data_IF_353914403252
#
_entry.id   IF_353914403252
#
_cell.length_a   1.000
_cell.length_b   1.000
_cell.length_c   1.000
_cell.angle_alpha   90.00
_cell.angle_beta   90.00
_cell.angle_gamma   90.00
#
_symmetry.space_group_name_H-M   'P 1'
#
loop_
_entity.id
_entity.type
_entity.pdbx_description
1 polymer ?
#
# COMPACT_ATOMS: atom_id res chain seq x y z
N UNK A 1 15.49 4.44 -16.18
CA UNK A 1 15.24 3.29 -14.98
C UNK A 1 15.83 2.39 -15.65
N UNK A 2 16.58 1.06 -14.66
CA UNK A 2 16.90 0.05 -14.68
C UNK A 2 15.99 -0.96 -13.77
N UNK A 3 15.37 -1.58 -14.51
CA UNK A 3 14.66 -2.70 -13.32
C UNK A 3 15.71 -4.37 -14.14
N UNK A 4 16.45 -4.85 -12.86
CA UNK A 4 17.04 -6.53 -13.17
C UNK A 4 16.74 -7.17 -11.87
N UNK A 5 17.04 -8.57 -12.23
CA UNK A 5 17.49 -9.29 -11.30
C UNK A 5 18.51 -9.06 -10.41
N UNK A 6 18.25 -10.06 -9.15
CA UNK A 6 19.20 -9.80 -8.32
C UNK A 6 20.82 -10.42 -9.14
N UNK A 7 22.37 -10.08 -8.74
CA UNK A 7 23.06 -10.94 -9.50
C UNK A 7 23.57 -10.37 -10.34
N UNK A 8 22.48 -9.91 -11.44
CA UNK A 8 22.93 -9.89 -13.07
C UNK A 8 23.67 -8.93 -13.36
N UNK A 9 25.27 -8.49 -12.49
CA UNK A 9 25.84 -7.25 -13.01
C UNK A 9 25.34 -6.06 -12.65
N UNK A 10 24.11 -5.68 -12.33
CA UNK A 10 23.69 -4.50 -12.67
C UNK A 10 24.48 -3.33 -11.88
N UNK A 11 24.57 -3.54 -10.43
CA UNK A 11 25.75 -2.27 -10.46
C UNK A 11 27.10 -2.15 -10.52
N UNK A 12 27.46 -3.27 -10.74
CA UNK A 12 28.86 -3.62 -11.02
C UNK A 12 28.77 -2.30 -12.36
N UNK A 13 27.76 -2.59 -13.57
CA UNK A 13 28.16 -2.12 -14.50
C UNK A 13 27.71 -0.59 -14.37
N UNK A 14 26.79 -0.26 -13.73
CA UNK A 14 25.85 1.07 -13.77
C UNK A 14 26.63 2.10 -12.52
N UNK A 15 26.54 1.37 -11.62
CA UNK A 15 27.17 2.49 -10.49
C UNK A 15 28.65 2.05 -10.17
N UNK A 16 29.20 0.96 -10.52
CA UNK A 16 30.68 0.65 -9.95
C UNK A 16 31.65 1.11 -10.98
N UNK A 17 31.40 1.42 -12.29
CA UNK A 17 31.62 1.38 -13.96
C UNK A 17 31.60 2.82 -14.31
N UNK A 18 30.40 2.95 -14.37
CA UNK A 18 29.84 4.03 -15.52
C UNK A 18 29.63 5.36 -15.51
N UNK A 19 30.32 5.88 -14.10
CA UNK A 19 30.68 6.76 -13.58
C UNK A 19 31.97 7.83 -13.89
N UNK A 20 32.99 6.57 -13.45
CA UNK A 20 33.86 7.11 -14.12
C UNK A 20 34.42 6.75 -15.19
N UNK A 21 34.19 6.43 -16.17
CA UNK A 21 33.78 6.36 -17.60
C UNK A 21 33.37 7.40 -18.12
N UNK A 22 31.62 7.78 -17.42
CA UNK A 22 31.25 9.09 -17.80
C UNK A 22 32.13 10.42 -17.31
N UNK A 23 32.75 10.62 -16.30
CA UNK A 23 34.09 11.63 -16.07
C UNK A 23 34.97 11.30 -16.74
N UNK A 24 35.64 10.57 -17.59
CA UNK A 24 36.51 10.48 -18.06
C UNK A 24 36.40 11.29 -19.42
N UNK A 25 34.72 11.04 -19.98
CA UNK A 25 34.71 11.67 -21.24
C UNK A 25 34.02 13.08 -20.90
N UNK A 26 33.84 13.81 -19.24
CA UNK A 26 33.19 14.83 -19.31
C UNK A 26 34.05 15.36 -18.00
N UNK A 27 34.89 15.57 -18.27
CA UNK A 27 35.26 16.35 -16.80
C UNK A 27 35.52 17.41 -15.67
N UNK A 28 34.32 18.25 -16.55
CA UNK A 28 33.98 19.07 -16.29
C UNK A 28 32.43 18.77 -15.40
N UNK A 29 31.97 17.78 -15.40
CA UNK A 29 30.44 17.19 -15.14
C UNK A 29 30.61 16.60 -13.46
N UNK A 30 30.01 16.69 -12.84
CA UNK A 30 29.74 16.21 -11.53
C UNK A 30 28.61 15.08 -11.40
N UNK A 31 29.22 14.26 -10.54
CA UNK A 31 28.16 12.47 -10.58
C UNK A 31 28.08 12.56 -9.18
N UNK A 32 26.53 12.08 -8.92
CA UNK A 32 26.09 12.02 -7.26
C UNK A 32 25.45 10.58 -7.82
N UNK A 33 26.22 9.53 -6.62
CA UNK A 33 25.53 7.98 -6.65
C UNK A 33 24.68 8.17 -4.97
N UNK A 34 24.33 7.64 -4.91
CA UNK A 34 23.00 7.23 -3.88
C UNK A 34 22.93 5.83 -3.94
N UNK A 35 22.99 5.10 -2.14
CA UNK A 35 22.31 3.73 -2.45
C UNK A 35 21.96 3.65 -0.86
N UNK A 36 21.40 2.30 -0.49
CA UNK A 36 20.67 2.08 1.14
C UNK A 36 21.56 2.51 2.15
N UNK A 37 22.73 2.11 1.68
CA UNK A 37 23.65 2.47 2.93
C UNK A 37 25.12 3.35 2.73
N UNK A 38 26.00 3.57 3.92
CA UNK A 38 27.11 4.22 3.78
C UNK A 38 27.97 3.46 3.36
N UNK A 39 28.21 2.42 3.72
CA UNK A 39 29.02 0.95 3.62
C UNK A 39 29.16 1.05 2.02
N UNK A 40 27.96 1.02 1.17
CA UNK A 40 27.87 0.39 -0.38
C UNK A 40 28.99 1.70 -0.76
N UNK A 41 27.92 3.12 -0.47
CA UNK A 41 28.38 4.12 -0.92
C UNK A 41 30.10 4.65 -0.57
N UNK A 42 30.88 3.82 -0.22
CA UNK A 42 31.90 4.03 0.33
C UNK A 42 32.73 2.85 -0.68
N UNK A 43 32.00 2.07 -0.90
CA UNK A 43 32.49 0.75 -1.96
C UNK A 43 32.28 1.64 -3.51
N UNK A 44 31.18 1.58 -3.54
CA UNK A 44 31.21 2.72 -5.07
C UNK A 44 32.21 3.66 -5.19
N UNK A 45 32.39 4.75 -4.34
CA UNK A 45 33.11 5.59 -4.53
C UNK A 45 34.44 5.00 -4.67
N UNK A 46 35.13 4.20 -3.82
CA UNK A 46 36.15 3.47 -3.82
C UNK A 46 36.84 3.36 -5.18
N UNK A 47 35.54 2.45 -5.95
CA UNK A 47 35.61 1.49 -7.20
C UNK A 47 35.90 2.26 -8.74
N UNK A 48 35.08 3.60 -8.57
CA UNK A 48 34.69 4.47 -9.26
C UNK A 48 36.00 5.30 -9.50
N UNK A 49 36.83 5.86 -8.22
CA UNK A 49 38.30 6.21 -7.90
C UNK A 49 39.19 5.73 -8.48
N UNK A 50 39.18 4.37 -8.43
CA UNK A 50 40.71 3.41 -8.74
C UNK A 50 40.26 3.56 -10.62
N UNK A 51 38.69 3.06 -10.53
CA UNK A 51 39.02 2.99 -12.02
C UNK A 51 39.45 4.23 -12.70
N UNK A 52 38.55 5.50 -12.48
CA UNK A 52 38.96 6.62 -12.88
C UNK A 52 40.68 6.89 -12.88
N UNK A 53 41.57 6.74 -11.60
CA UNK A 53 42.58 6.56 -11.85
C UNK A 53 43.80 5.80 -12.55
N UNK A 54 43.23 4.69 -12.75
CA UNK A 54 43.66 3.63 -13.71
C UNK A 54 43.68 3.84 -15.24
N UNK A 55 42.59 4.69 -16.06
CA UNK A 55 41.94 4.45 -16.95
C UNK A 55 41.56 5.98 -17.58
N UNK A 56 41.36 6.80 -17.08
CA UNK A 56 41.39 8.46 -16.93
C UNK A 56 42.71 8.97 -17.57
N UNK A 57 43.59 8.72 -17.12
CA UNK A 57 45.11 9.24 -17.37
C UNK A 57 45.42 8.66 -18.50
N UNK A 58 45.70 7.40 -18.75
CA UNK A 58 45.81 6.40 -20.35
C UNK A 58 45.17 6.78 -21.50
N UNK A 59 44.15 7.08 -21.51
CA UNK A 59 42.55 7.13 -22.15
C UNK A 59 42.38 8.48 -22.74
N UNK A 60 42.67 9.33 -21.28
CA UNK A 60 42.34 10.81 -21.24
C UNK A 60 42.98 12.21 -21.05
N UNK A 61 44.29 11.75 -20.12
CA UNK A 61 45.21 12.58 -20.03
C UNK A 61 43.92 13.39 -18.77
N UNK A 62 43.54 12.98 -18.08
CA UNK A 62 43.43 13.48 -16.68
C UNK A 62 43.49 12.65 -15.26
N UNK A 63 43.90 13.48 -14.22
CA UNK A 63 44.07 13.08 -12.73
C UNK A 63 43.26 13.34 -11.82
N UNK A 64 43.58 12.29 -10.80
CA UNK A 64 42.77 12.59 -9.95
C UNK A 64 43.08 14.08 -8.88
N UNK A 65 42.20 15.01 -8.42
CA UNK A 65 42.40 16.31 -7.52
C UNK A 65 43.63 16.00 -6.65
N UNK A 66 44.42 16.95 -6.49
CA UNK A 66 45.58 16.68 -5.56
C UNK A 66 45.47 16.96 -3.66
N UNK A 67 44.09 18.36 -4.14
CA UNK A 67 43.20 18.30 -2.79
C UNK A 67 42.06 17.80 -2.96
N UNK A 68 40.77 17.26 -3.50
CA UNK A 68 39.98 16.57 -3.11
C UNK A 68 40.38 14.77 -3.46
N UNK A 69 40.12 14.08 -2.87
CA UNK A 69 40.83 12.70 -3.15
C UNK A 69 40.00 12.11 -2.14
N UNK A 70 39.06 12.13 -1.45
CA UNK A 70 38.51 11.27 -0.39
C UNK A 70 37.64 9.90 -1.65
N UNK A 71 37.48 9.09 -0.48
CA UNK A 71 36.50 7.86 -1.12
C UNK A 71 35.46 8.00 -1.68
N UNK A 72 34.98 8.72 -1.14
CA UNK A 72 33.50 9.06 -0.90
C UNK A 72 33.05 10.08 -1.84
N UNK A 73 34.11 11.16 -2.27
CA UNK A 73 33.99 12.80 -2.63
C UNK A 73 35.39 12.82 -2.81
N UNK A 74 35.57 12.77 -4.37
CA UNK A 74 36.67 13.30 -4.99
C UNK A 74 36.68 14.16 -6.02
N UNK A 75 37.38 14.94 -6.62
CA UNK A 75 37.61 15.86 -7.81
C UNK A 75 38.61 15.34 -9.28
N UNK A 76 38.44 16.07 -9.76
CA UNK A 76 39.45 15.86 -11.09
C UNK A 76 40.66 16.86 -10.96
N UNK A 77 41.80 16.80 -11.22
CA UNK A 77 42.82 17.88 -10.95
C UNK A 77 42.54 19.00 -12.39
N UNK A 78 42.01 20.16 -12.11
CA UNK A 78 42.19 21.41 -13.11
C UNK A 78 40.65 21.72 -13.55
N UNK A 79 40.25 20.60 -12.77
CA UNK A 79 38.49 20.57 -13.48
C UNK A 79 37.61 21.10 -12.51
N UNK A 80 36.21 20.68 -12.63
CA UNK A 80 35.18 21.40 -11.80
C UNK A 80 34.33 19.98 -11.76
N UNK A 81 34.25 19.08 -12.17
CA UNK A 81 33.83 17.79 -11.85
C UNK A 81 34.91 16.46 -11.34
N UNK A 82 33.96 15.73 -10.83
CA UNK A 82 34.03 14.94 -10.04
C UNK A 82 32.85 14.32 -9.38
N UNK A 83 32.99 13.35 -8.53
CA UNK A 83 32.17 11.92 -8.31
C UNK A 83 31.90 12.21 -6.23
N UNK A 84 30.15 12.39 -5.95
CA UNK A 84 30.08 12.20 -4.67
C UNK A 84 29.29 10.61 -4.22
N UNK A 85 29.33 9.72 -3.33
CA UNK A 85 28.84 8.60 -3.06
C UNK A 85 28.41 8.42 -1.58
N UNK A 86 27.32 8.80 -1.68
CA UNK A 86 26.86 8.77 -0.16
C UNK A 86 25.59 7.69 -0.11
N UNK A 87 24.91 7.07 1.01
CA UNK A 87 23.71 6.56 1.63
C UNK A 87 22.91 7.54 1.53
N UNK A 88 21.58 6.88 1.47
CA UNK A 88 20.30 7.70 1.62
C UNK A 88 20.08 8.63 2.68
N UNK A 89 19.55 9.96 2.99
CA UNK A 89 19.86 10.40 4.01
C UNK A 89 21.46 10.97 4.24
N UNK A 90 22.55 10.74 3.78
CA UNK A 90 23.42 11.28 3.50
C UNK A 90 23.59 12.61 3.78
N UNK A 91 24.61 13.75 4.09
CA UNK A 91 24.77 14.87 3.51
C UNK A 91 25.29 14.69 2.27
N UNK A 92 24.38 15.89 1.12
CA UNK A 92 24.52 15.83 -0.32
C UNK A 92 24.64 17.88 -0.29
N UNK A 93 24.83 18.24 1.13
CA UNK A 93 24.64 19.94 0.79
C UNK A 93 25.90 20.66 0.37
N UNK A 94 25.72 21.33 -1.23
CA UNK A 94 26.48 22.19 -1.71
C UNK A 94 27.37 21.34 -3.07
N UNK A 95 26.88 20.34 -3.24
CA UNK A 95 26.98 19.30 -4.32
C UNK A 95 26.20 19.15 -5.62
N UNK A 96 26.13 19.75 -6.66
CA UNK A 96 25.33 19.01 -7.66
C UNK A 96 25.68 18.50 -8.70
N UNK A 97 24.57 17.68 -9.90
CA UNK A 97 24.95 16.87 -10.27
C UNK A 97 24.35 16.97 -11.58
N UNK A 98 25.26 16.51 -12.44
CA UNK A 98 24.60 16.06 -14.31
C UNK A 98 24.43 15.19 -14.52
N UNK A 99 24.69 13.97 -13.21
CA UNK A 99 24.46 12.72 -13.80
C UNK A 99 24.35 12.24 -11.91
N UNK A 100 22.99 11.63 -11.90
CA UNK A 100 22.81 11.00 -10.67
C UNK A 100 21.92 9.80 -10.89
N UNK A 101 23.17 8.80 -10.20
CA UNK A 101 22.38 6.95 -9.97
C UNK A 101 21.98 7.14 -8.52
N UNK A 102 20.50 6.41 -8.90
CA UNK A 102 20.08 5.71 -7.72
C UNK A 102 19.79 4.27 -7.62
N UNK A 103 20.80 3.65 -6.74
CA UNK A 103 20.91 2.16 -6.64
C UNK A 103 20.46 1.28 -5.57
N UNK A 104 19.38 0.57 -5.58
CA UNK A 104 18.83 -0.54 -4.89
C UNK A 104 18.41 0.23 -3.52
N UNK A 105 17.91 1.10 -3.26
CA UNK A 105 17.63 2.30 -2.35
C UNK A 105 17.01 1.27 -1.26
N UNK A 106 16.45 0.21 -1.43
CA UNK A 106 15.44 -0.93 -0.64
C UNK A 106 16.33 -2.15 0.05
N UNK A 107 16.94 -2.24 0.91
CA UNK A 107 17.59 -3.05 1.35
C UNK A 107 17.28 -4.31 1.20
N UNK A 108 15.84 -4.58 1.55
CA UNK A 108 15.44 -6.51 1.92
C UNK A 108 13.65 -6.04 1.54
N UNK A 109 12.97 -7.34 1.92
CA UNK A 109 11.48 -7.54 2.02
C UNK A 109 10.86 -6.50 2.86
N UNK A 110 11.43 -6.36 4.17
CA UNK A 110 11.08 -5.76 5.12
C UNK A 110 11.07 -4.34 5.09
N UNK A 111 12.08 -3.89 4.50
CA UNK A 111 12.10 -2.28 4.25
C UNK A 111 11.31 -2.14 3.44
N UNK A 112 10.90 -2.95 2.25
CA UNK A 112 10.00 -2.78 0.63
C UNK A 112 8.44 -2.35 1.47
N UNK A 113 8.19 -3.82 2.41
CA UNK A 113 6.75 -3.86 3.51
C UNK A 113 6.49 -2.34 4.06
N UNK A 114 7.39 -2.02 4.34
CA UNK A 114 7.44 -0.58 5.31
C UNK A 114 6.78 0.27 4.76
N UNK A 115 5.54 0.85 4.49
CA UNK A 115 5.26 2.60 4.05
C UNK A 115 6.24 3.32 4.28
N UNK A 116 6.49 3.35 6.22
CA UNK A 116 7.31 4.37 6.47
C UNK A 116 8.77 4.22 5.70
N UNK A 117 9.65 3.25 5.36
CA UNK A 117 10.39 3.35 4.87
C UNK A 117 10.60 3.49 3.34
N UNK A 118 9.46 3.39 2.76
CA UNK A 118 9.02 4.13 1.23
C UNK A 118 8.92 5.06 1.45
N UNK A 119 7.98 5.93 2.30
CA UNK A 119 7.65 7.77 2.71
C UNK A 119 9.58 7.90 2.64
N UNK A 120 9.90 7.91 3.35
CA UNK A 120 11.62 8.17 3.50
C UNK A 120 12.42 8.11 2.51
N UNK A 121 12.49 6.87 1.49
CA UNK A 121 12.89 7.34 0.27
C UNK A 121 12.54 7.94 -0.84
N UNK A 122 11.18 7.96 -0.83
CA UNK A 122 10.61 9.21 -1.64
C UNK A 122 10.76 10.81 -1.18
N UNK A 123 10.62 10.89 0.40
CA UNK A 123 11.20 12.17 0.35
C UNK A 123 12.31 12.74 0.39
N UNK A 124 13.31 11.79 0.60
CA UNK A 124 14.48 11.60 -0.14
C UNK A 124 14.90 12.13 -1.35
N UNK A 125 14.44 11.23 -2.10
CA UNK A 125 14.18 11.75 -3.58
C UNK A 125 13.52 13.16 -4.29
N UNK A 126 12.53 13.18 -3.39
CA UNK A 126 11.68 14.89 -3.18
C UNK A 126 12.61 15.89 -2.73
N UNK A 127 12.88 15.91 -1.75
CA UNK A 127 13.55 16.76 -0.68
C UNK A 127 15.08 17.11 -0.78
N UNK A 128 15.80 16.15 -1.70
CA UNK A 128 17.14 16.20 -1.44
C UNK A 128 17.61 15.85 -2.67
N UNK A 129 17.21 14.94 -3.23
CA UNK A 129 18.17 14.25 -4.40
C UNK A 129 17.82 15.10 -5.73
N UNK A 130 16.17 15.18 -5.53
CA UNK A 130 15.80 15.85 -6.82
C UNK A 130 16.33 17.33 -6.81
N UNK A 131 16.55 18.23 -5.87
CA UNK A 131 17.21 19.52 -5.92
C UNK A 131 18.53 19.91 -5.76
N UNK A 132 19.17 18.71 -6.32
CA UNK A 132 20.85 19.15 -6.54
C UNK A 132 21.36 18.38 -8.02
N UNK A 133 19.78 18.60 -8.56
CA UNK A 133 19.63 18.18 -10.32
C UNK A 133 20.28 19.31 -10.72
N UNK A 134 21.49 19.72 -11.48
CA UNK A 134 21.68 20.43 -12.38
C UNK A 134 20.66 20.73 -13.67
N UNK A 135 20.56 22.00 -14.52
CA UNK A 135 19.76 22.39 -16.10
C UNK A 135 20.21 20.93 -16.70
N UNK A 136 19.33 20.09 -17.18
CA UNK A 136 19.88 19.02 -18.55
C UNK A 136 20.12 17.66 -17.98
N UNK A 137 20.14 17.65 -15.99
CA UNK A 137 20.90 16.68 -15.57
C UNK A 137 20.46 15.28 -15.57
N UNK A 138 20.80 14.09 -15.80
CA UNK A 138 20.64 12.68 -16.17
C UNK A 138 20.31 12.14 -14.46
N UNK A 139 19.53 11.20 -14.27
CA UNK A 139 19.09 10.13 -13.83
C UNK A 139 19.02 9.28 -14.08
N UNK A 140 19.54 8.09 -13.22
CA UNK A 140 19.54 6.63 -13.86
C UNK A 140 19.24 6.05 -12.37
N UNK A 141 17.58 5.63 -11.98
CA UNK A 141 17.59 4.89 -10.95
C UNK A 141 17.65 3.24 -11.44
N UNK A 142 18.68 2.43 -10.56
CA UNK A 142 18.85 1.01 -11.31
C UNK A 142 18.19 0.40 -9.28
N UNK A 143 17.48 -0.82 -10.05
CA UNK A 143 16.97 -1.41 -8.57
C UNK A 143 16.51 -2.93 -9.05
N UNK A 144 16.31 -3.62 -8.18
CA UNK A 144 15.59 -4.70 -8.09
C UNK A 144 14.21 -4.57 -7.82
N UNK A 145 13.40 -4.56 -8.18
CA UNK A 145 11.75 -4.11 -7.72
C UNK A 145 11.31 -5.41 -6.46
N UNK A 146 10.57 -4.67 -5.63
CA UNK A 146 10.18 -5.40 -4.38
C UNK A 146 8.80 -5.23 -4.08
N UNK A 147 8.38 -3.99 -4.16
CA UNK A 147 6.88 -3.71 -4.01
C UNK A 147 6.79 -2.70 -5.04
N UNK A 148 5.01 -2.45 -5.70
CA UNK A 148 4.47 -1.68 -6.27
C UNK A 148 4.69 -0.26 -6.16
N UNK A 149 4.68 0.12 -5.21
CA UNK A 149 4.81 1.56 -4.48
C UNK A 149 6.08 1.77 -3.96
N UNK A 150 7.81 1.13 -4.77
CA UNK A 150 8.70 1.48 -4.06
C UNK A 150 9.46 2.99 -5.15
N UNK A 151 10.27 3.37 -5.04
CA UNK A 151 10.70 4.58 -5.84
C UNK A 151 10.24 4.67 -7.17
N UNK A 152 11.09 3.62 -8.29
CA UNK A 152 10.56 3.47 -9.45
C UNK A 152 8.93 3.47 -9.78
N UNK A 153 8.06 2.51 -9.18
CA UNK A 153 6.81 2.56 -9.20
C UNK A 153 5.86 4.15 -9.11
N UNK A 154 6.48 5.13 -7.63
CA UNK A 154 5.87 6.19 -7.55
C UNK A 154 6.59 7.22 -8.66
N UNK A 155 7.65 7.24 -9.29
CA UNK A 155 8.53 7.93 -10.16
C UNK A 155 7.33 7.73 -11.75
N UNK A 156 7.38 6.85 -11.99
CA UNK A 156 6.55 6.53 -13.29
C UNK A 156 5.06 7.06 -12.76
N UNK A 157 4.12 7.08 -11.54
CA UNK A 157 3.22 7.61 -11.32
C UNK A 157 3.52 8.81 -11.76
N UNK A 158 4.47 9.71 -11.15
CA UNK A 158 4.14 11.08 -10.96
C UNK A 158 4.69 11.67 -12.21
N UNK A 159 5.32 10.70 -13.21
CA UNK A 159 5.50 11.71 -14.47
C UNK A 159 6.13 12.80 -14.58
N UNK A 160 6.70 12.94 -13.62
CA UNK A 160 7.55 14.73 -14.04
C UNK A 160 8.75 14.63 -14.43
N UNK A 161 9.28 13.61 -15.20
CA UNK A 161 10.16 13.40 -15.73
C UNK A 161 10.82 12.49 -17.02
N UNK A 162 10.66 12.72 -18.38
CA UNK A 162 10.43 11.07 -19.68
C UNK A 162 11.43 10.07 -19.11
N UNK A 163 10.68 9.19 -17.74
CA UNK A 163 11.46 7.99 -17.64
C UNK A 163 12.05 7.05 -19.11
N UNK A 164 12.85 6.67 -19.53
CA UNK A 164 12.81 5.52 -20.31
C UNK A 164 13.11 4.04 -19.41
N UNK A 165 11.73 3.32 -19.22
CA UNK A 165 11.76 2.29 -18.29
C UNK A 165 12.77 1.12 -19.25
N UNK A 166 13.58 0.59 -18.46
CA UNK A 166 14.49 -0.80 -18.93
C UNK A 166 14.22 -1.67 -18.27
N UNK A 167 13.36 -2.55 -18.59
CA UNK A 167 12.64 -4.07 -17.88
C UNK A 167 13.17 -4.88 -18.52
N UNK A 168 14.49 -5.46 -17.57
CA UNK A 168 15.15 -6.99 -17.75
C UNK A 168 14.51 -8.13 -16.59
N UNK A 169 13.62 -9.20 -17.16
CA UNK A 169 13.03 -10.17 -16.52
C UNK A 169 13.95 -11.49 -16.61
N UNK A 170 14.33 -12.21 -15.54
CA UNK A 170 15.09 -13.48 -15.46
C UNK A 170 14.72 -14.40 -16.39
N UNK A 171 13.29 -14.25 -16.86
CA UNK A 171 12.97 -14.98 -18.54
C UNK A 171 12.26 -14.02 -19.23
N UNK A 172 12.90 -14.54 -20.12
CA UNK A 172 11.63 -13.41 -21.46
C UNK A 172 9.94 -14.10 -21.37
N UNK A 173 9.17 -12.90 -21.43
CA UNK A 173 7.94 -12.99 -21.35
C UNK A 173 7.21 -12.78 -22.68
N UNK A 174 7.54 -11.79 -22.88
CA UNK A 174 6.55 -11.08 -24.08
C UNK A 174 7.87 -10.52 -25.56
N UNK A 175 7.30 -10.17 -26.27
CA UNK A 175 8.20 -9.31 -27.49
C UNK A 175 8.97 -8.09 -26.77
N UNK A 176 8.43 -7.33 -25.96
CA UNK A 176 9.35 -6.00 -25.61
C UNK A 176 10.57 -6.25 -25.20
N UNK A 177 10.97 -7.52 -24.90
CA UNK A 177 12.59 -7.82 -24.27
C UNK A 177 13.28 -7.17 -25.03
N UNK A 178 13.99 -6.53 -24.47
CA UNK A 178 15.34 -5.15 -24.48
C UNK A 178 16.03 -6.00 -25.12
N UNK A 179 16.66 -7.33 -24.75
CA UNK A 179 17.23 -8.06 -25.97
C UNK A 179 16.98 -8.58 -26.59
N UNK A 180 15.79 -8.35 -27.63
CA UNK A 180 15.44 -9.73 -28.41
C UNK A 180 15.26 -10.76 -28.46
N UNK A 181 15.17 -11.44 -27.19
CA UNK A 181 15.12 -12.62 -26.41
C UNK A 181 14.02 -13.35 -27.15
N UNK A 182 13.91 -14.77 -26.65
CA UNK A 182 12.50 -15.14 -27.05
C UNK A 182 12.31 -15.69 -26.36
N UNK A 183 10.66 -15.79 -25.98
CA UNK A 183 10.20 -16.13 -24.53
C UNK A 183 10.58 -17.39 -24.54
N UNK A 184 11.01 -17.14 -23.13
CA UNK A 184 11.02 -18.33 -22.25
C UNK A 184 12.79 -18.67 -22.30
N UNK A 185 13.48 -17.55 -23.31
CA UNK A 185 14.54 -17.56 -22.75
C UNK A 185 15.14 -16.58 -21.44
N UNK A 186 16.31 -17.50 -20.98
CA UNK A 186 16.48 -16.75 -19.46
C UNK A 186 17.51 -15.74 -19.56
N UNK A 187 18.15 -14.74 -18.91
CA UNK A 187 18.82 -13.60 -18.78
C UNK A 187 20.14 -14.08 -18.55
N UNK A 188 21.39 -13.79 -18.61
CA UNK A 188 23.18 -13.80 -18.48
C UNK A 188 22.94 -15.62 -18.21
N UNK A 189 22.65 -16.34 -19.29
CA UNK A 189 23.37 -18.02 -19.04
C UNK A 189 24.55 -17.90 -18.95
N UNK A 190 25.18 -17.33 -19.57
CA UNK A 190 27.04 -17.17 -19.69
C UNK A 190 27.33 -17.11 -17.90
N UNK A 191 26.39 -16.52 -16.49
CA UNK A 191 27.12 -16.34 -16.02
C UNK A 191 26.23 -17.26 -14.74
N UNK A 192 25.54 -18.51 -15.50
CA UNK A 192 25.40 -20.01 -14.57
C UNK A 192 23.72 -19.67 -14.27
N UNK A 193 23.11 -18.26 -14.82
CA UNK A 193 21.49 -18.50 -14.70
C UNK A 193 20.70 -18.93 -15.87
N UNK A 194 21.32 -20.37 -16.07
CA UNK A 194 20.35 -20.82 -16.61
C UNK A 194 19.37 -21.20 -17.04
N UNK A 195 17.96 -22.09 -17.82
CA UNK A 195 16.86 -22.02 -17.01
C UNK A 195 16.51 -23.48 -16.02
N UNK A 196 17.89 -23.96 -15.84
CA UNK A 196 17.46 -25.48 -14.87
C UNK A 196 17.60 -24.39 -13.70
N UNK A 197 18.73 -23.23 -13.34
CA UNK A 197 18.67 -22.55 -12.15
C UNK A 197 16.84 -21.49 -12.24
N UNK A 198 16.81 -20.81 -13.24
CA UNK A 198 15.32 -20.30 -13.35
C UNK A 198 14.30 -20.87 -12.58
N UNK A 199 14.48 -22.41 -12.93
CA UNK A 199 13.24 -23.07 -12.13
C UNK A 199 13.36 -23.53 -11.09
N UNK A 200 14.89 -23.97 -10.75
CA UNK A 200 14.91 -24.26 -9.11
C UNK A 200 14.66 -23.04 -8.51
N UNK A 201 15.11 -21.38 -8.72
CA UNK A 201 15.19 -20.63 -7.80
C UNK A 201 13.26 -20.09 -7.85
N UNK A 202 12.89 -20.41 -8.98
CA UNK A 202 11.46 -20.17 -8.82
C UNK A 202 10.52 -20.88 -7.85
N UNK A 203 11.18 -22.35 -7.94
CA UNK A 203 10.63 -22.87 -6.47
C UNK A 203 10.97 -22.47 -5.19
N UNK A 204 12.17 -22.42 -5.19
CA UNK A 204 12.76 -21.98 -3.70
C UNK A 204 12.39 -20.52 -3.57
N UNK A 205 12.01 -19.33 -3.93
CA UNK A 205 11.62 -18.19 -3.70
C UNK A 205 10.03 -18.26 -3.49
N UNK A 206 9.56 -18.72 -4.50
CA UNK A 206 7.64 -18.36 -4.81
C UNK A 206 7.55 -17.91 -5.30
N UNK A 207 6.26 -17.83 -5.99
CA UNK A 207 5.72 -17.00 -7.31
C UNK A 207 5.70 -15.76 -7.15
N UNK A 208 5.81 -15.03 -5.45
CA UNK A 208 5.16 -13.88 -5.77
C UNK A 208 6.35 -13.16 -5.49
N UNK A 209 7.63 -13.92 -4.48
CA UNK A 209 9.13 -13.53 -4.87
C UNK A 209 10.00 -13.14 -6.19
N UNK A 210 9.06 -14.50 -6.89
CA UNK A 210 9.42 -15.01 -8.37
C UNK A 210 9.04 -13.51 -9.07
N UNK A 211 7.85 -13.06 -9.47
CA UNK A 211 7.34 -12.19 -9.77
C UNK A 211 7.73 -10.54 -10.11
N UNK A 212 8.20 -10.56 -8.60
CA UNK A 212 9.05 -9.06 -8.24
C UNK A 212 10.04 -9.14 -8.42
N UNK A 213 10.87 -9.82 -8.05
CA UNK A 213 12.46 -9.91 -7.72
C UNK A 213 13.12 -10.02 -9.28
N UNK A 214 12.25 -11.43 -9.77
CA UNK A 214 13.16 -11.77 -10.60
C UNK A 214 12.31 -11.45 -12.23
N UNK A 215 11.06 -11.00 -12.38
CA UNK A 215 10.14 -10.37 -13.28
C UNK A 215 10.26 -9.50 -13.50
N UNK A 216 10.25 -8.51 -12.47
CA UNK A 216 10.43 -7.11 -12.51
C UNK A 216 8.43 -6.58 -12.47
N UNK A 217 8.07 -7.51 -11.76
CA UNK A 217 6.32 -7.16 -11.67
C UNK A 217 6.33 -7.23 -10.24
N UNK A 218 6.09 -6.54 -9.60
CA UNK A 218 6.04 -6.29 -8.05
C UNK A 218 4.39 -6.27 -8.54
N UNK A 219 3.63 -6.91 -7.06
CA UNK A 219 1.82 -6.95 -6.88
C UNK A 219 1.42 -6.70 -5.76
N UNK A 220 0.56 -6.20 -5.46
CA UNK A 220 0.23 -5.96 -3.83
C UNK A 220 -0.11 -6.63 -3.13
N UNK A 221 0.50 -6.22 -1.78
CA UNK A 221 -0.12 -7.68 -0.98
C UNK A 221 -1.40 -8.24 -0.86
N UNK A 222 -2.19 -7.21 -1.00
CA UNK A 222 -3.66 -7.42 -1.27
C UNK A 222 -3.77 -8.25 -2.44
N UNK A 223 -3.48 -8.34 -3.60
CA UNK A 223 -3.14 -8.24 -4.72
C UNK A 223 -3.52 -9.96 -5.30
N UNK A 224 -4.50 -10.78 -4.69
CA UNK A 224 -4.46 -11.99 -5.43
C UNK A 224 -4.61 -12.17 -6.63
N UNK A 225 -3.54 -12.42 -7.40
CA UNK A 225 -3.74 -13.02 -9.30
C UNK A 225 -4.69 -13.75 -9.58
N UNK A 226 -5.88 -13.69 -9.86
CA UNK A 226 -6.59 -14.83 -10.88
C UNK A 226 -5.82 -15.30 -11.60
N UNK A 227 -5.32 -16.38 -12.06
CA UNK A 227 -4.93 -17.25 -13.43
C UNK A 227 -5.56 -17.50 -14.03
N UNK A 228 -5.37 -16.82 -15.14
CA UNK A 228 -6.14 -17.50 -16.63
C UNK A 228 -6.78 -19.06 -16.47
N UNK A 229 -6.05 -19.94 -15.80
CA UNK A 229 -6.65 -21.26 -15.71
C UNK A 229 -7.58 -21.51 -14.73
N UNK A 230 -7.49 -20.74 -13.84
CA UNK A 230 -9.16 -20.13 -12.54
C UNK A 230 -10.56 -19.98 -13.22
N UNK A 231 -10.73 -19.47 -14.64
CA UNK A 231 -11.82 -19.12 -15.10
C UNK A 231 -12.38 -20.40 -15.59
N UNK A 232 -13.71 -21.18 -15.48
CA UNK A 232 -14.08 -22.28 -16.53
C UNK A 232 -15.77 -22.42 -15.74
N UNK A 233 -16.36 -22.21 -17.08
CA UNK A 233 -17.90 -22.10 -17.24
C UNK A 233 -18.81 -23.04 -16.09
N UNK A 234 -19.60 -22.56 -15.74
CA UNK A 234 -20.38 -23.56 -14.93
C UNK A 234 -21.38 -24.01 -16.33
N UNK A 235 -21.50 -25.56 -15.50
CA UNK A 235 -22.10 -26.93 -16.17
C UNK A 235 -23.65 -26.20 -16.10
N UNK A 236 -24.53 -26.80 -16.72
CA UNK A 236 -25.98 -25.91 -16.89
C UNK A 236 -27.09 -26.66 -16.25
N UNK A 237 -26.68 -28.02 -15.84
CA UNK A 237 -27.39 -28.52 -14.96
C UNK A 237 -27.09 -30.03 -14.30
N UNK A 238 -27.83 -30.74 -13.38
CA UNK A 238 -27.53 -31.90 -12.78
C UNK A 238 -26.81 -32.82 -12.87
N UNK A 239 -27.64 -33.36 -14.58
CA UNK A 239 -27.33 -34.23 -15.20
C UNK A 239 -26.15 -34.54 -15.92
N UNK A 240 -25.29 -33.13 -15.93
CA UNK A 240 -24.03 -32.80 -16.58
C UNK A 240 -23.21 -32.22 -15.04
N UNK A 241 -23.51 -31.94 -14.29
CA UNK A 241 -22.45 -32.12 -13.14
C UNK A 241 -22.40 -33.61 -12.63
N UNK A 242 -23.39 -34.75 -12.65
CA UNK A 242 -23.02 -35.56 -12.34
C UNK A 242 -22.72 -36.77 -13.46
N UNK A 243 -22.69 -36.16 -14.66
CA UNK A 243 -21.95 -36.53 -15.86
C UNK A 243 -19.90 -36.48 -15.51
N UNK A 244 -19.93 -34.96 -15.50
CA UNK A 244 -18.53 -34.52 -15.25
C UNK A 244 -18.01 -34.81 -13.91
N UNK A 245 -18.95 -35.86 -13.18
CA UNK A 245 -18.47 -36.12 -11.91
C UNK A 245 -17.53 -34.82 -10.34
N UNK A 246 -18.13 -33.89 -10.93
CA UNK A 246 -17.95 -32.23 -9.78
C UNK A 246 -18.90 -32.79 -8.56
N UNK A 247 -17.93 -33.14 -7.60
CA UNK A 247 -18.37 -32.72 -5.83
C UNK A 247 -18.65 -31.64 -5.53
N UNK A 248 -19.56 -31.65 -4.57
CA UNK A 248 -19.89 -29.99 -3.36
C UNK A 248 -18.85 -29.34 -3.31
N UNK A 249 -17.79 -30.34 -2.68
CA UNK A 249 -16.52 -29.61 -2.10
C UNK A 249 -16.31 -28.13 -3.36
N UNK A 250 -16.26 -28.07 -4.39
CA UNK A 250 -15.81 -27.33 -5.40
C UNK A 250 -17.30 -25.94 -5.00
N UNK A 251 -18.24 -26.17 -4.96
CA UNK A 251 -19.24 -24.74 -4.65
C UNK A 251 -18.37 -23.86 -2.96
N UNK A 252 -18.10 -24.95 -1.79
CA UNK A 252 -17.37 -24.67 -0.76
C UNK A 252 -16.88 -23.51 -1.32
N UNK A 253 -15.34 -24.06 -2.30
CA UNK A 253 -14.19 -23.67 -2.59
C UNK A 253 -14.60 -22.06 -3.07
N UNK A 254 -15.79 -22.24 -4.33
CA UNK A 254 -15.99 -20.93 -4.77
C UNK A 254 -16.14 -19.91 -3.78
N UNK A 255 -16.97 -19.86 -2.47
CA UNK A 255 -17.62 -19.45 -1.85
C UNK A 255 -16.40 -18.66 -1.00
N UNK A 256 -15.19 -19.78 -0.78
CA UNK A 256 -14.22 -19.08 -0.20
C UNK A 256 -12.72 -17.94 -0.83
N UNK A 257 -12.98 -18.22 -2.13
CA UNK A 257 -12.31 -17.24 -2.98
C UNK A 257 -13.35 -15.73 -2.74
N UNK A 258 -14.53 -16.04 -3.39
CA UNK A 258 -15.55 -14.57 -3.24
C UNK A 258 -15.66 -14.05 -1.88
N UNK A 259 -15.72 -14.36 -0.98
CA UNK A 259 -15.13 -14.31 0.82
C UNK A 259 -14.27 -13.47 0.58
N UNK A 260 -12.93 -14.21 0.26
CA UNK A 260 -11.85 -13.71 0.42
C UNK A 260 -11.90 -12.08 -0.59
N UNK A 261 -12.48 -12.16 -1.66
CA UNK A 261 -12.42 -10.99 -2.79
C UNK A 261 -13.05 -10.00 -2.43
N UNK A 262 -14.96 -10.45 -2.03
CA UNK A 262 -15.29 -9.17 -1.43
C UNK A 262 -15.22 -8.40 -0.11
N UNK A 263 -13.97 -9.70 0.68
CA UNK A 263 -13.69 -9.18 2.29
C UNK A 263 -14.85 -9.26 2.80
N UNK A 264 -16.01 -10.25 2.72
CA UNK A 264 -17.14 -10.07 3.51
C UNK A 264 -17.12 -11.77 3.73
N UNK A 265 -17.13 -12.26 5.35
CA UNK A 265 -17.18 -13.30 5.51
C UNK A 265 -18.19 -14.41 4.99
N UNK A 266 -17.80 -15.60 4.48
CA UNK A 266 -18.63 -16.48 4.12
C UNK A 266 -20.40 -16.55 4.31
N UNK A 267 -20.41 -16.68 5.95
CA UNK A 267 -21.46 -16.70 6.62
C UNK A 267 -22.53 -15.15 6.38
N UNK A 268 -22.13 -14.07 6.06
CA UNK A 268 -22.60 -12.78 5.97
C UNK A 268 -22.76 -12.81 4.35
N UNK A 269 -21.92 -13.04 3.46
CA UNK A 269 -22.04 -13.43 1.92
C UNK A 269 -23.44 -14.19 1.63
N UNK A 270 -23.88 -15.57 2.32
CA UNK A 270 -24.59 -16.54 2.44
C UNK A 270 -25.56 -16.08 3.23
N UNK A 271 -25.91 -15.07 3.96
CA UNK A 271 -27.07 -15.01 4.79
C UNK A 271 -27.40 -16.32 5.58
N UNK A 272 -26.14 -16.80 6.06
CA UNK A 272 -26.32 -17.60 7.33
C UNK A 272 -25.75 -17.73 8.25
N UNK A 273 -26.25 -17.94 9.41
CA UNK A 273 -26.21 -17.30 11.16
C UNK A 273 -24.74 -17.89 10.98
N UNK A 274 -23.73 -17.25 11.79
CA UNK A 274 -21.90 -17.91 12.28
C UNK A 274 -22.08 -18.90 13.28
N UNK A 275 -22.22 -20.35 12.92
CA UNK A 275 -22.04 -21.77 13.48
C UNK A 275 -21.11 -20.99 14.54
N UNK A 276 -20.81 -21.88 15.72
CA UNK A 276 -20.66 -21.84 17.41
C UNK A 276 -19.50 -22.49 17.57
N UNK A 277 -18.41 -21.96 16.07
CA UNK A 277 -17.38 -22.14 16.07
C UNK A 277 -16.45 -20.73 16.28
N UNK A 278 -15.78 -21.18 16.97
CA UNK A 278 -14.97 -19.33 17.55
C UNK A 278 -14.70 -18.49 16.58
N UNK A 279 -13.70 -19.57 15.79
CA UNK A 279 -13.43 -18.79 14.22
C UNK A 279 -14.37 -18.02 13.60
N UNK A 280 -15.32 -18.45 13.40
CA UNK A 280 -16.21 -17.68 12.37
C UNK A 280 -16.91 -16.36 13.08
N UNK A 281 -17.04 -16.21 14.21
CA UNK A 281 -17.57 -15.85 14.88
C UNK A 281 -16.58 -14.13 15.23
N UNK A 282 -15.34 -14.26 15.39
CA UNK A 282 -14.04 -13.64 14.77
C UNK A 282 -14.09 -12.91 13.34
N UNK A 283 -14.19 -13.39 12.62
CA UNK A 283 -14.46 -13.30 11.39
C UNK A 283 -15.49 -11.91 11.26
N UNK A 284 -17.10 -12.93 11.45
CA UNK A 284 -17.76 -11.89 11.23
C UNK A 284 -17.90 -10.44 12.26
N UNK A 285 -17.26 -10.29 13.45
CA UNK A 285 -17.06 -9.21 14.37
C UNK A 285 -16.41 -8.35 13.63
N UNK A 286 -14.95 -8.99 13.04
CA UNK A 286 -13.99 -8.38 12.52
C UNK A 286 -14.59 -7.42 11.00
N UNK A 287 -15.18 -8.23 10.31
CA UNK A 287 -16.11 -7.65 9.93
C UNK A 287 -16.81 -6.34 10.01
N UNK A 288 -17.72 -6.32 11.35
CA UNK A 288 -18.45 -5.76 11.23
C UNK A 288 -18.15 -4.36 12.25
N UNK A 289 -16.78 -4.98 12.74
CA UNK A 289 -16.56 -3.39 12.97
C UNK A 289 -15.37 -2.85 11.81
N UNK A 290 -14.90 -3.15 10.74
CA UNK A 290 -14.84 -2.13 9.71
C UNK A 290 -15.73 -1.96 8.99
N UNK A 291 -17.28 -2.31 8.89
CA UNK A 291 -17.99 -1.35 8.79
C UNK A 291 -18.55 0.07 9.35
N UNK A 292 -18.57 -0.40 11.01
CA UNK A 292 -18.52 0.62 11.60
C UNK A 292 -17.52 1.57 11.29
N UNK A 293 -16.74 1.03 11.41
CA UNK A 293 -15.42 1.99 11.62
C UNK A 293 -15.50 3.15 10.27
N UNK A 294 -16.35 2.47 9.24
CA UNK A 294 -16.24 3.16 7.84
C UNK A 294 -17.86 4.11 7.78
N UNK A 295 -18.51 3.91 8.49
CA UNK A 295 -19.97 4.79 8.86
C UNK A 295 -19.33 5.26 9.49
N UNK A 296 -19.07 5.40 10.84
CA UNK A 296 -18.25 6.56 11.62
C UNK A 296 -17.29 7.46 11.12
N UNK A 297 -16.16 6.94 10.16
CA UNK A 297 -15.13 7.88 9.84
C UNK A 297 -15.42 8.53 8.21
N UNK A 298 -15.97 7.79 7.72
CA UNK A 298 -16.02 8.07 6.15
C UNK A 298 -17.62 8.21 5.52
N UNK A 299 -18.78 7.71 6.25
CA UNK A 299 -19.72 8.22 5.95
C UNK A 299 -20.99 9.48 6.96
N UNK A 300 -20.42 9.08 8.11
CA UNK A 300 -21.12 10.07 9.25
C UNK A 300 -20.73 11.89 9.12
N UNK A 301 -19.69 11.96 8.81
CA UNK A 301 -19.18 13.43 8.26
C UNK A 301 -19.58 13.75 7.21
N UNK A 302 -20.03 12.90 5.87
CA UNK A 302 -20.55 13.47 4.79
C UNK A 302 -21.93 13.68 5.32
N UNK A 303 -22.89 12.32 5.89
CA UNK A 303 -24.09 12.87 5.82
C UNK A 303 -24.26 13.69 7.15
N UNK A 304 -23.61 14.06 8.06
CA UNK A 304 -23.86 15.19 8.83
C UNK A 304 -23.83 16.57 8.17
N UNK A 305 -22.86 16.69 6.94
CA UNK A 305 -22.58 17.84 6.34
C UNK A 305 -23.41 18.02 5.37
N UNK A 306 -24.47 17.05 4.46
CA UNK A 306 -25.42 16.71 3.77
C UNK A 306 -26.86 17.07 4.89
N UNK A 307 -27.01 16.64 5.70
CA UNK A 307 -27.98 16.91 6.68
C UNK A 307 -27.93 18.71 7.40
N UNK A 308 -27.02 19.20 7.58
CA UNK A 308 -26.95 20.88 7.76
C UNK A 308 -27.00 21.73 6.51
N UNK A 309 -26.72 21.17 5.29
CA UNK A 309 -27.10 21.79 3.74
C UNK A 309 -28.74 21.90 3.97
N UNK A 310 -29.08 20.25 4.05
CA UNK A 310 -30.85 20.29 4.61
C UNK A 310 -31.47 21.00 5.27
N UNK A 311 -31.21 21.08 6.17
CA UNK A 311 -31.68 22.00 7.59
C UNK A 311 -31.61 23.72 7.15
N UNK A 312 -30.38 23.61 6.35
CA UNK A 312 -30.69 25.46 5.79
C UNK A 312 -31.05 25.69 4.35
N UNK A 313 -32.10 24.66 3.79
CA UNK A 313 -32.72 24.45 2.71
C UNK A 313 -34.22 25.07 2.48
N UNK A 314 -34.87 26.26 1.71
CA UNK A 314 -35.62 26.91 2.06
C UNK A 314 -36.58 26.68 1.34
N UNK A 315 -36.18 25.39 0.37
CA UNK A 315 -37.47 24.98 -0.94
C UNK A 315 -38.27 23.68 -0.08
N UNK A 316 -37.68 22.42 0.54
CA UNK A 316 -37.92 21.24 0.75
C UNK A 316 -38.59 20.56 1.81
N UNK A 317 -37.84 21.12 3.15
CA UNK A 317 -37.94 21.13 4.09
C UNK A 317 -38.35 22.02 5.52
N UNK A 318 -39.07 23.06 4.95
CA UNK A 318 -40.06 23.88 5.78
C UNK A 318 -39.48 24.87 7.19
N UNK A 319 -38.21 25.65 6.95
CA UNK A 319 -38.10 26.55 7.94
C UNK A 319 -36.14 26.24 8.40
N UNK A 320 -35.72 27.57 7.97
CA UNK A 320 -33.63 27.03 8.33
C UNK A 320 -33.99 27.02 9.79
N UNK A 321 -33.62 25.87 9.89
CA UNK A 321 -33.62 25.00 11.78
C UNK A 321 -32.07 25.35 11.68
N UNK A 322 -31.27 26.31 12.17
CA UNK A 322 -29.80 26.58 12.42
C UNK A 322 -29.40 25.03 13.09
N UNK A 323 -28.47 24.65 12.15
CA UNK A 323 -28.56 23.01 12.81
C UNK A 323 -27.90 22.80 14.69
N UNK A 324 -26.88 23.98 14.29
CA UNK A 324 -26.53 24.25 16.33
C UNK A 324 -27.10 25.05 17.22
N UNK A 325 -28.37 25.18 16.33
CA UNK A 325 -29.87 25.86 17.65
C UNK A 325 -30.26 24.36 18.20
N UNK A 326 -29.92 23.15 17.75
CA UNK A 326 -30.82 22.02 18.16
C UNK A 326 -29.99 21.06 18.51
N UNK A 327 -29.67 20.01 19.57
CA UNK A 327 -29.31 18.63 19.49
C UNK A 327 -29.16 17.57 19.10
N UNK A 328 -28.50 17.14 17.98
CA UNK A 328 -29.07 16.12 16.97
C UNK A 328 -27.73 15.24 16.65
N UNK A 329 -27.87 14.08 16.24
CA UNK A 329 -26.92 13.32 15.87
C UNK A 329 -27.53 11.97 14.41
N UNK A 330 -26.40 11.47 14.14
CA UNK A 330 -26.74 10.39 13.06
C UNK A 330 -26.68 9.14 14.11
N UNK A 331 -27.60 8.45 14.31
CA UNK A 331 -27.13 7.11 14.65
C UNK A 331 -27.35 5.98 13.46
N UNK A 332 -26.63 4.74 13.47
CA UNK A 332 -26.24 3.96 12.21
C UNK A 332 -27.19 2.94 13.22
N UNK A 333 -27.92 1.76 12.38
CA UNK A 333 -28.74 0.97 12.95
C UNK A 333 -27.75 -0.04 13.16
N UNK A 334 -27.92 -1.18 14.22
CA UNK A 334 -26.71 -2.42 15.00
C UNK A 334 -26.58 -3.38 13.66
N UNK A 335 -25.43 -3.46 13.72
CA UNK A 335 -24.82 -4.14 12.37
C UNK A 335 -24.43 -5.59 12.81
N UNK A 336 -25.29 -5.76 14.07
CA UNK A 336 -25.34 -7.50 14.75
C UNK A 336 -26.03 -7.24 15.83
N UNK A 337 -26.89 -8.63 16.31
CA UNK A 337 -27.29 -8.65 17.64
C UNK A 337 -26.42 -9.40 18.42
N UNK A 338 -26.45 -9.56 19.41
CA UNK A 338 -25.37 -11.02 20.39
C UNK A 338 -26.66 -11.64 20.74
N UNK A 339 -26.67 -12.89 20.29
CA UNK A 339 -27.78 -13.80 21.07
C UNK A 339 -28.02 -13.28 22.26
N UNK A 340 -29.22 -13.40 22.70
CA UNK A 340 -29.80 -13.34 24.38
C UNK A 340 -28.60 -13.67 25.43
N UNK A 341 -28.33 -14.96 25.16
CA UNK A 341 -27.76 -15.88 26.15
C UNK A 341 -26.37 -14.88 26.24
N UNK A 342 -25.89 -14.42 25.06
CA UNK A 342 -24.34 -14.07 25.03
C UNK A 342 -24.00 -12.97 25.84
N UNK A 343 -25.63 -12.00 25.49
CA UNK A 343 -25.63 -10.63 25.71
C UNK A 343 -25.84 -10.37 27.24
N UNK A 344 -26.50 -11.76 27.60
CA UNK A 344 -26.92 -11.77 29.07
C UNK A 344 -25.34 -11.77 30.07
N UNK A 345 -24.63 -13.04 29.25
CA UNK A 345 -23.75 -13.44 29.88
C UNK A 345 -22.23 -11.60 30.22
N UNK A 346 -22.37 -11.20 29.01
CA UNK A 346 -21.56 -9.88 29.09
C UNK A 346 -22.13 -9.00 29.62
N UNK A 347 -22.98 -8.74 29.99
CA UNK A 347 -23.64 -7.59 30.82
C UNK A 347 -23.21 -8.22 32.67
N UNK A 348 -23.26 -9.62 32.86
CA UNK A 348 -23.25 -10.57 33.99
C UNK A 348 -21.51 -10.16 34.15
N UNK A 349 -20.88 -10.56 33.19
CA UNK A 349 -19.30 -9.86 33.51
C UNK A 349 -19.32 -8.55 34.01
N UNK A 350 -19.91 -7.81 33.13
CA UNK A 350 -19.55 -6.45 33.60
C UNK A 350 -20.11 -6.13 34.60
N UNK A 351 -21.21 -6.36 35.32
CA UNK A 351 -21.85 -6.02 36.63
C UNK A 351 -21.16 -6.39 37.70
N UNK A 352 -20.31 -7.59 37.51
CA UNK A 352 -19.35 -8.62 38.41
C UNK A 352 -18.22 -7.59 38.57
N UNK A 353 -17.72 -7.19 37.36
CA UNK A 353 -16.45 -5.99 37.60
C UNK A 353 -16.69 -5.24 37.80
N UNK A 354 -17.83 -4.16 37.32
CA UNK A 354 -18.11 -2.92 38.15
C UNK A 354 -18.09 -3.37 39.92
N UNK A 355 -18.82 -4.07 40.09
CA UNK A 355 -18.97 -4.70 41.90
C UNK A 355 -17.26 -4.33 42.03
N UNK A 356 -16.70 -5.37 41.69
CA UNK A 356 -15.46 -5.32 42.36
C UNK A 356 -14.29 -4.02 42.38
N UNK A 357 -14.84 -3.11 40.77
CA UNK A 357 -14.19 -2.14 41.05
C UNK A 357 -15.10 -0.97 42.52
N UNK A 358 -15.99 -0.93 42.14
CA UNK A 358 -16.41 -0.14 43.68
C UNK A 358 -16.19 -0.69 44.87
N UNK A 359 -15.86 -2.17 45.32
CA UNK A 359 -15.49 -2.89 46.34
C UNK A 359 -14.11 -2.66 46.37
N UNK A 360 -12.87 -2.46 45.66
CA UNK A 360 -12.01 -2.38 45.53
C UNK A 360 -11.46 -0.83 45.98
N UNK A 361 -12.83 0.16 45.46
CA UNK A 361 -12.60 1.77 45.66
C UNK A 361 -11.84 2.59 44.51
N UNK A 362 -12.09 1.84 43.32
CA UNK A 362 -11.31 2.36 42.20
C UNK A 362 -12.96 3.23 41.44
N UNK A 363 -13.86 2.66 41.47
CA UNK A 363 -15.10 3.21 41.05
C UNK A 363 -16.04 3.92 41.81
N UNK A 364 -16.66 4.90 41.72
CA UNK A 364 -17.78 5.22 42.39
C UNK A 364 -18.99 4.35 41.95
N UNK A 365 -19.77 3.97 42.91
CA UNK A 365 -21.51 3.57 42.19
C UNK A 365 -22.10 4.69 41.12
N UNK A 366 -22.22 6.12 41.27
CA UNK A 366 -22.96 7.02 40.52
C UNK A 366 -22.24 7.04 39.38
N UNK A 367 -21.13 7.09 38.96
CA UNK A 367 -20.04 6.98 38.31
C UNK A 367 -20.07 5.88 36.79
N UNK A 368 -20.91 4.50 37.43
CA UNK A 368 -21.41 3.55 37.31
C UNK A 368 -22.78 3.44 36.51
N UNK A 369 -23.55 4.32 37.12
CA UNK A 369 -24.94 4.48 36.88
C UNK A 369 -24.90 5.29 35.82
N UNK A 370 -24.06 6.58 35.71
CA UNK A 370 -24.05 7.57 34.56
C UNK A 370 -23.51 7.06 33.34
N UNK A 371 -22.81 6.10 33.61
CA UNK A 371 -21.92 5.16 32.41
C UNK A 371 -22.80 4.37 31.85
N UNK A 372 -23.73 3.65 32.23
CA UNK A 372 -23.90 2.34 31.94
C UNK A 372 -25.70 2.85 32.02
N UNK A 373 -26.43 4.04 32.29
CA UNK A 373 -27.45 4.09 32.42
C UNK A 373 -27.98 6.04 32.16
N UNK A 374 -27.18 6.59 31.95
CA UNK A 374 -27.21 8.04 31.76
C UNK A 374 -27.02 8.49 30.25
N UNK A 375 -26.99 7.63 29.19
CA UNK A 375 -27.33 8.25 28.26
C UNK A 375 -28.52 7.87 27.42
N UNK A 376 -29.73 8.20 28.11
CA UNK A 376 -31.24 8.37 28.04
C UNK A 376 -31.81 7.13 28.62
N UNK A 377 -32.42 7.83 29.22
CA UNK A 377 -33.71 7.20 30.16
C UNK A 377 -34.74 6.50 28.90
N UNK A 378 -35.06 5.53 28.52
CA UNK A 378 -35.56 4.69 27.96
C UNK A 378 -36.09 3.51 28.70
N UNK A 379 -36.86 3.72 29.50
CA UNK A 379 -37.63 1.95 30.12
C UNK A 379 -37.97 1.01 28.98
N UNK A 380 -37.58 -0.47 29.50
CA UNK A 380 -37.25 -1.54 28.63
C UNK A 380 -39.17 -2.25 27.83
N UNK A 381 -39.93 -0.54 27.28
CA UNK A 381 -41.05 -0.89 26.51
C UNK A 381 -40.81 0.06 25.38
N UNK A 382 -40.20 -0.19 24.67
CA UNK A 382 -40.29 0.71 23.57
C UNK A 382 -38.91 0.83 22.49
N UNK A 383 -38.12 -0.75 22.41
CA UNK A 383 -37.71 -0.77 21.27
C UNK A 383 -37.96 -0.80 20.11
N UNK A 384 -38.71 0.38 19.09
CA UNK A 384 -39.34 -0.03 18.30
C UNK A 384 -37.87 -0.38 17.07
N UNK A 385 -38.17 -1.76 16.77
CA UNK A 385 -37.79 -2.28 15.62
C UNK A 385 -38.18 -2.08 14.36
N UNK A 386 -36.63 -1.53 13.76
CA UNK A 386 -37.40 -0.31 12.09
C UNK A 386 -37.19 -1.49 11.21
N UNK A 387 -37.88 -3.00 11.37
CA UNK A 387 -37.56 -4.10 10.43
C UNK A 387 -38.71 -3.98 9.47
N UNK A 388 -39.54 -3.19 9.76
CA UNK A 388 -41.00 -3.26 8.82
C UNK A 388 -40.87 -2.18 8.18
N UNK A 389 -40.95 -2.10 6.77
CA UNK A 389 -41.04 -1.17 5.38
C UNK A 389 -42.43 -0.31 5.62
N UNK A 390 -43.14 -0.61 6.33
CA UNK A 390 -44.72 -0.13 6.86
C UNK A 390 -44.27 1.13 8.39
N UNK A 391 -43.31 1.01 8.55
CA UNK A 391 -43.13 1.87 9.83
C UNK A 391 -42.09 2.90 9.59
N UNK A 392 -41.62 3.18 8.61
CA UNK A 392 -40.87 3.97 7.33
C UNK A 392 -41.78 5.03 6.88
N UNK A 393 -42.84 4.54 6.53
CA UNK A 393 -44.10 5.05 5.33
C UNK A 393 -44.87 5.73 6.59
N UNK A 394 -45.15 5.64 7.78
CA UNK A 394 -45.96 6.19 8.95
C UNK A 394 -45.21 7.23 9.19
N UNK A 395 -43.60 7.15 9.52
CA UNK A 395 -42.97 8.36 9.71
C UNK A 395 -43.14 9.61 8.80
N UNK A 396 -43.22 8.88 7.55
CA UNK A 396 -42.70 9.73 6.34
C UNK A 396 -44.38 10.24 6.40
N UNK A 397 -45.29 9.72 6.60
CA UNK A 397 -46.71 10.43 6.65
C UNK A 397 -46.81 11.54 7.71
N UNK A 398 -46.58 10.85 8.81
CA UNK A 398 -46.18 11.88 9.87
C UNK A 398 -45.80 13.31 9.86
N UNK A 399 -44.44 13.34 9.12
CA UNK A 399 -43.76 14.20 8.62
C UNK A 399 -44.30 15.13 7.70
N UNK A 400 -44.97 14.19 6.89
CA UNK A 400 -45.35 15.50 5.48
C UNK A 400 -47.12 15.59 5.77
N UNK A 401 -47.57 15.50 7.22
CA UNK A 401 -49.07 15.68 7.48
C UNK A 401 -48.52 16.97 8.10
N UNK A 402 -47.56 16.77 8.84
CA UNK A 402 -46.81 18.05 9.94
C UNK A 402 -46.73 19.05 9.08
N UNK A 403 -45.88 19.18 7.84
CA UNK A 403 -45.45 19.94 7.00
C UNK A 403 -46.72 20.42 6.24
N UNK A 404 -47.34 19.52 5.85
CA UNK A 404 -49.02 20.33 5.29
C UNK A 404 -49.29 21.32 6.56
N UNK A 405 -49.71 20.90 7.66
CA UNK A 405 -50.64 21.44 8.76
C UNK A 405 -49.78 22.97 8.77
N UNK A 406 -48.42 23.02 9.01
CA UNK A 406 -47.35 24.05 9.05
C UNK A 406 -47.57 25.35 7.68
N UNK A 407 -48.08 25.01 6.51
CA UNK A 407 -47.92 25.40 5.41
C UNK A 407 -49.78 25.92 5.35
N UNK A 408 -50.56 25.62 5.81
CA UNK A 408 -51.89 26.50 6.29
C UNK A 408 -52.09 27.49 6.50
N UNK A 409 -51.05 27.93 7.69
CA UNK A 409 -51.01 28.67 8.63
C UNK A 409 -50.25 30.18 8.33
N UNK A 410 -49.77 30.05 7.06
CA UNK A 410 -48.45 30.84 6.12
C UNK A 410 -49.48 31.52 4.84
#
# INVERSE_FOLDING_TARGET
MIEMPPRHGKSMTVTESFPSFYLGKNPEKRVITASYSDSLAKKFGRKNKDKFKEFAGPLNNLELSKTNAAVKDWGIEGHSGGMLSTGVGGSITGHGADLMIIDDPIKNQQDASSETIREKIWDEWESTLSTRLHGGASVIVVMTRWHEDDIIGRLLKQGARPWIRLRLPAVAEDETDLLHRKIGEVLCPELGYDEKWAKQKQKEVGSRTWSSLYQQRPTPAGGSIFKRKWVKYYVPSREVKDRLNLSDETIILTWDYLAGAARMPKTVLKGQEAGTLTGAQYDVMNYYSRIASMQENSMRPQLEYLVRLLMWCEDECGGRIDPDSIEWSIEFNPLWSVDSKTDAEIRKLTAESDKIYIESGVLDPSDVQEARFGRFGVTETSKFNADSATDIDKLAESVYKKYKENRADG
#
